data_IF_044418472108
#
_entry.id   IF_044418472108
#
_cell.length_a   1.000
_cell.length_b   1.000
_cell.length_c   1.000
_cell.angle_alpha   90.00
_cell.angle_beta   90.00
_cell.angle_gamma   90.00
#
_symmetry.space_group_name_H-M   'P 1'
#
loop_
_entity.id
_entity.type
_entity.pdbx_description
1 polymer ?
#
# COMPACT_ATOMS: atom_id res chain seq x y z
N UNK A 1 15.37 60.05 -4.33
CA UNK A 1 13.58 59.96 -4.37
C UNK A 1 13.37 59.84 -3.07
N UNK A 2 13.08 58.37 -2.63
CA UNK A 2 12.59 57.71 -1.40
C UNK A 2 12.96 58.91 0.15
N UNK A 3 14.11 59.34 0.65
CA UNK A 3 14.09 60.39 1.11
C UNK A 3 13.38 61.72 1.15
N UNK A 4 13.33 61.87 -0.32
CA UNK A 4 12.86 63.73 0.41
C UNK A 4 10.82 63.25 0.48
N UNK A 5 10.45 61.66 0.03
CA UNK A 5 8.78 61.98 0.73
C UNK A 5 9.18 61.58 2.31
N UNK A 6 10.12 60.94 2.69
CA UNK A 6 10.14 60.42 4.47
C UNK A 6 9.86 61.97 4.97
N UNK A 7 10.51 63.02 4.51
CA UNK A 7 10.57 64.31 5.23
C UNK A 7 9.33 65.01 5.04
N UNK A 8 8.27 64.57 4.54
CA UNK A 8 7.03 65.34 4.24
C UNK A 8 6.05 64.26 5.12
N UNK A 9 6.00 63.29 5.45
CA UNK A 9 5.11 61.84 6.07
C UNK A 9 4.90 62.53 7.49
N UNK A 10 6.58 63.13 8.27
CA UNK A 10 6.44 63.11 9.05
C UNK A 10 6.02 64.57 9.57
N UNK A 11 5.69 65.47 9.10
CA UNK A 11 5.02 66.60 9.14
C UNK A 11 3.35 66.63 9.22
N UNK A 12 2.73 65.05 8.50
CA UNK A 12 1.26 65.23 8.25
C UNK A 12 0.60 65.36 9.70
N UNK A 13 -0.68 65.42 9.86
CA UNK A 13 -1.48 65.29 10.66
C UNK A 13 -2.54 64.04 10.53
N UNK A 14 -2.47 63.39 11.45
CA UNK A 14 -2.75 62.01 11.79
C UNK A 14 -3.97 61.56 10.79
N UNK A 15 -4.94 62.19 10.51
CA UNK A 15 -6.06 62.10 9.57
C UNK A 15 -5.54 62.01 8.44
N UNK A 16 -4.64 63.13 7.77
CA UNK A 16 -4.22 62.94 6.10
C UNK A 16 -3.10 61.65 5.80
N UNK A 17 -2.47 61.44 7.00
CA UNK A 17 -1.52 60.49 6.99
C UNK A 17 -2.19 58.75 6.70
N UNK A 18 -3.53 58.55 7.56
CA UNK A 18 -3.93 57.52 7.15
C UNK A 18 -4.78 57.24 6.11
N UNK A 19 -5.31 58.74 5.70
CA UNK A 19 -5.46 58.64 3.87
C UNK A 19 -4.24 58.46 2.91
N UNK A 20 -3.16 59.03 3.38
CA UNK A 20 -2.34 58.81 2.04
C UNK A 20 -1.94 57.34 2.19
N UNK A 21 -1.61 56.43 3.45
CA UNK A 21 -1.50 55.13 3.35
C UNK A 21 -2.60 54.45 2.72
N UNK A 22 -3.73 54.64 2.74
CA UNK A 22 -5.08 54.06 2.14
C UNK A 22 -5.04 53.90 0.74
N UNK A 23 -4.37 55.52 0.61
CA UNK A 23 -3.99 55.62 -0.88
C UNK A 23 -3.41 54.49 -1.03
N UNK A 24 -1.96 55.04 -0.67
CA UNK A 24 -0.91 54.03 -1.47
C UNK A 24 -1.37 52.76 -1.38
N UNK A 25 -1.52 52.17 -0.67
CA UNK A 25 -2.52 50.32 -0.54
C UNK A 25 -3.33 50.15 -1.79
N UNK A 26 -4.06 51.44 -1.83
CA UNK A 26 -5.13 50.89 -3.12
C UNK A 26 -4.10 51.00 -4.42
N UNK A 27 -3.34 51.68 -4.76
CA UNK A 27 -2.47 52.07 -5.75
C UNK A 27 -1.72 50.70 -5.84
N UNK A 28 -0.67 50.25 -5.04
CA UNK A 28 -0.08 48.89 -5.04
C UNK A 28 -0.90 47.85 -5.11
N UNK A 29 -2.17 47.60 -4.04
CA UNK A 29 -3.17 46.83 -4.89
C UNK A 29 -3.68 46.54 -6.02
N UNK A 30 -4.13 48.19 -6.79
CA UNK A 30 -4.44 47.95 -8.00
C UNK A 30 -3.53 47.48 -9.40
N UNK A 31 -2.28 48.14 -8.91
CA UNK A 31 -0.34 47.49 -9.77
C UNK A 31 -1.02 45.97 -9.11
N UNK A 32 -0.78 45.46 -8.38
CA UNK A 32 -0.81 44.06 -8.08
C UNK A 32 -1.96 43.39 -9.04
N UNK A 33 -2.92 43.48 -8.89
CA UNK A 33 -4.31 43.33 -9.35
C UNK A 33 -4.07 43.52 -10.62
N UNK A 34 -3.31 44.32 -11.53
CA UNK A 34 -3.06 44.71 -13.21
C UNK A 34 -2.22 43.97 -13.40
N UNK A 35 -1.27 43.87 -12.57
CA UNK A 35 0.11 42.86 -12.78
C UNK A 35 -0.52 41.48 -12.57
N UNK A 36 -1.14 41.01 -12.21
CA UNK A 36 -1.82 39.69 -12.17
C UNK A 36 -2.89 39.03 -13.38
N UNK A 37 -3.55 40.24 -14.22
CA UNK A 37 -4.47 40.00 -14.93
C UNK A 37 -3.19 40.12 -16.23
N UNK A 38 -2.60 40.80 -16.10
CA UNK A 38 -1.08 40.45 -17.47
C UNK A 38 -0.31 39.40 -18.07
N UNK A 39 -0.46 38.65 -16.34
CA UNK A 39 -0.08 37.46 -16.28
C UNK A 39 -0.82 36.13 -16.04
N UNK A 40 -2.10 36.56 -16.60
CA UNK A 40 -3.15 35.11 -16.37
C UNK A 40 -2.68 34.64 -18.19
N UNK A 41 -2.35 33.06 -17.97
CA UNK A 41 -2.16 32.45 -19.06
C UNK A 41 -3.50 32.07 -19.87
N UNK A 42 -3.80 32.80 -20.90
CA UNK A 42 -5.56 33.19 -21.78
C UNK A 42 -5.68 32.09 -22.50
N UNK A 43 -4.95 30.81 -22.80
CA UNK A 43 -5.22 29.28 -23.12
C UNK A 43 -3.78 28.45 -22.81
N UNK A 44 -4.37 27.68 -22.45
CA UNK A 44 -3.31 25.93 -22.26
C UNK A 44 -2.58 26.28 -23.15
N UNK A 45 -0.61 26.27 -22.94
CA UNK A 45 0.13 26.34 -23.41
C UNK A 45 0.33 25.15 -24.46
N UNK A 46 0.65 25.40 -25.89
CA UNK A 46 0.35 24.06 -26.77
C UNK A 46 1.83 23.00 -26.12
N UNK A 47 1.58 21.87 -26.33
CA UNK A 47 2.76 20.87 -26.12
C UNK A 47 3.08 19.97 -27.23
N UNK A 48 4.56 19.77 -27.33
CA UNK A 48 4.71 18.46 -28.28
C UNK A 48 5.61 17.73 -27.69
N UNK A 49 4.98 16.22 -27.89
CA UNK A 49 5.55 15.00 -28.09
C UNK A 49 6.54 14.26 -28.75
N UNK A 50 7.51 14.41 -28.27
CA UNK A 50 8.26 13.17 -29.24
C UNK A 50 9.39 11.89 -28.63
N UNK A 51 8.91 11.10 -29.72
CA UNK A 51 9.65 9.72 -29.24
C UNK A 51 11.19 9.97 -30.71
N UNK A 52 11.86 9.61 -29.76
CA UNK A 52 13.22 9.92 -30.56
C UNK A 52 13.02 10.64 -32.04
N UNK A 53 13.23 10.42 -33.31
CA UNK A 53 12.52 11.53 -34.02
C UNK A 53 11.39 12.20 -34.76
N UNK A 54 10.09 11.09 -33.82
CA UNK A 54 8.91 10.98 -34.13
C UNK A 54 7.83 12.07 -33.19
N UNK A 55 6.90 13.01 -33.87
CA UNK A 55 6.03 13.04 -33.30
C UNK A 55 4.65 12.85 -33.25
N UNK A 56 4.32 12.78 -31.47
CA UNK A 56 3.15 11.84 -31.72
C UNK A 56 2.06 13.24 -31.81
N UNK A 57 0.91 12.67 -32.10
CA UNK A 57 -0.37 13.49 -32.00
C UNK A 57 -0.74 13.76 -30.20
N UNK A 58 -0.90 14.67 -29.61
CA UNK A 58 -1.78 14.80 -28.37
C UNK A 58 -3.05 15.61 -29.15
N UNK A 59 -4.01 15.40 -27.77
CA UNK A 59 -5.08 16.14 -27.77
C UNK A 59 -4.96 16.73 -26.31
N UNK A 60 -5.50 17.58 -26.35
CA UNK A 60 -5.83 18.76 -25.17
C UNK A 60 -7.16 19.32 -24.74
N UNK A 61 -7.72 18.90 -23.07
CA UNK A 61 -8.66 20.02 -23.21
C UNK A 61 -9.09 20.12 -21.72
N UNK A 62 -10.00 21.04 -21.20
CA UNK A 62 -9.36 21.74 -20.36
C UNK A 62 -10.39 21.19 -19.17
N UNK A 63 -10.16 20.94 -17.96
CA UNK A 63 -10.69 20.44 -16.73
C UNK A 63 -11.00 22.14 -16.03
N UNK A 64 -9.87 23.07 -15.56
CA UNK A 64 -10.53 24.44 -15.09
C UNK A 64 -10.02 25.13 -15.58
N UNK A 65 -10.21 26.13 -16.23
CA UNK A 65 -9.45 27.26 -17.29
C UNK A 65 -10.33 28.46 -16.91
N UNK A 66 -9.51 29.68 -16.46
CA UNK A 66 -9.90 31.03 -16.21
C UNK A 66 -11.64 30.72 -15.53
N UNK A 67 -11.51 29.81 -14.44
CA UNK A 67 -12.62 29.36 -13.58
C UNK A 67 -13.47 28.95 -14.24
N UNK A 68 -14.04 28.32 -15.45
CA UNK A 68 -14.84 27.78 -15.56
C UNK A 68 -14.74 26.13 -15.55
N UNK A 69 -15.47 25.46 -15.36
CA UNK A 69 -15.31 24.02 -15.39
C UNK A 69 -15.81 23.48 -16.79
N UNK A 70 -15.03 22.51 -17.28
CA UNK A 70 -15.35 21.85 -19.14
C UNK A 70 -15.99 20.46 -18.64
N UNK A 71 -17.33 19.79 -19.06
CA UNK A 71 -17.67 18.67 -19.16
C UNK A 71 -17.24 18.51 -20.62
N UNK A 72 -16.63 17.58 -20.96
CA UNK A 72 -16.07 17.14 -21.85
C UNK A 72 -15.71 15.76 -22.05
N UNK A 73 -15.53 14.96 -23.68
CA UNK A 73 -15.41 13.48 -24.25
C UNK A 73 -13.90 13.38 -23.38
N UNK A 74 -13.90 11.94 -23.02
CA UNK A 74 -12.11 12.00 -23.10
C UNK A 74 -11.18 11.98 -23.84
N UNK A 75 -10.17 12.46 -23.33
CA UNK A 75 -9.10 12.50 -24.18
C UNK A 75 -8.12 11.41 -25.40
N UNK A 76 -8.72 10.21 -24.82
CA UNK A 76 -8.36 8.98 -25.70
C UNK A 76 -9.23 8.55 -26.41
N UNK A 77 -10.62 9.23 -26.57
CA UNK A 77 -11.62 8.74 -27.14
C UNK A 77 -11.42 9.54 -28.14
N UNK A 78 -11.32 10.84 -28.15
CA UNK A 78 -11.56 12.00 -28.79
C UNK A 78 -10.08 11.58 -30.11
N UNK A 79 -8.98 11.02 -29.53
CA UNK A 79 -7.38 10.91 -30.61
C UNK A 79 -8.18 9.46 -31.30
N UNK A 80 -8.61 8.42 -30.88
CA UNK A 80 -8.66 7.38 -31.40
C UNK A 80 -10.11 7.89 -32.26
N UNK A 81 -11.23 8.72 -32.31
CA UNK A 81 -12.03 9.14 -33.86
C UNK A 81 -11.25 9.98 -34.37
N UNK A 82 -10.30 10.67 -34.13
CA UNK A 82 -9.51 11.21 -35.02
C UNK A 82 -8.19 10.85 -35.70
N UNK A 83 -7.94 9.82 -35.25
CA UNK A 83 -6.73 8.98 -35.87
C UNK A 83 -7.43 7.61 -36.09
N UNK A 84 -7.43 7.15 -37.16
CA UNK A 84 -6.92 5.74 -37.28
C UNK A 84 -5.41 4.91 -37.24
N UNK A 85 -4.83 5.72 -37.01
CA UNK A 85 -3.43 4.87 -36.97
C UNK A 85 -2.58 5.24 -35.76
N UNK A 86 -2.46 4.37 -34.92
CA UNK A 86 -1.77 4.67 -33.41
C UNK A 86 -0.40 4.31 -33.78
N UNK A 87 0.78 4.97 -33.32
CA UNK A 87 2.28 4.91 -34.06
C UNK A 87 2.04 3.38 -32.97
N UNK A 88 3.37 2.53 -33.41
CA UNK A 88 3.80 1.99 -32.53
C UNK A 88 5.29 2.39 -32.15
N UNK A 89 5.59 1.65 -30.75
CA UNK A 89 6.66 1.89 -29.89
C UNK A 89 7.33 1.36 -29.56
N UNK A 90 8.93 1.44 -29.34
CA UNK A 90 9.37 -0.43 -28.98
C UNK A 90 9.88 0.08 -27.26
N UNK A 91 9.39 -0.58 -26.77
CA UNK A 91 10.20 -0.26 -24.84
C UNK A 91 11.28 0.05 -24.97
N UNK A 92 11.49 0.59 -23.96
CA UNK A 92 13.09 1.25 -23.68
C UNK A 92 12.98 2.68 -24.59
N UNK A 93 12.48 2.91 -25.68
CA UNK A 93 12.74 4.33 -26.21
C UNK A 93 12.19 6.09 -25.38
N UNK A 94 12.95 6.88 -25.75
CA UNK A 94 12.76 8.09 -24.92
C UNK A 94 11.46 8.87 -25.14
N UNK A 95 10.71 9.06 -24.68
CA UNK A 95 9.62 9.72 -24.73
C UNK A 95 9.68 11.20 -24.14
N UNK A 96 9.52 12.35 -24.82
CA UNK A 96 10.10 13.47 -24.87
C UNK A 96 8.68 14.37 -24.39
N UNK A 97 8.22 15.28 -23.77
CA UNK A 97 7.23 16.57 -23.74
C UNK A 97 8.67 17.63 -23.18
N UNK A 98 7.65 18.97 -24.22
CA UNK A 98 7.93 20.16 -24.71
C UNK A 98 6.72 20.97 -24.62
N UNK A 99 6.75 21.86 -23.68
CA UNK A 99 6.06 22.85 -23.72
C UNK A 99 6.41 24.37 -24.60
N UNK A 100 5.75 25.11 -25.54
CA UNK A 100 6.50 25.52 -26.52
C UNK A 100 6.46 27.02 -25.33
N UNK A 101 5.90 27.28 -24.80
CA UNK A 101 5.79 28.43 -23.47
C UNK A 101 5.04 27.90 -22.21
N UNK A 102 5.61 28.38 -20.48
CA UNK A 102 5.01 28.52 -19.52
C UNK A 102 4.92 27.16 -19.56
N UNK A 103 6.04 26.76 -18.90
CA UNK A 103 6.04 25.54 -18.19
C UNK A 103 5.02 25.35 -16.90
N UNK A 104 4.25 24.24 -16.96
CA UNK A 104 3.23 24.03 -15.66
C UNK A 104 4.21 23.95 -13.98
N UNK A 105 3.25 24.42 -13.24
CA UNK A 105 3.95 24.73 -11.83
C UNK A 105 4.23 23.34 -11.58
N UNK A 106 2.84 21.54 -12.09
CA UNK A 106 2.79 21.23 -11.27
C UNK A 106 2.63 19.67 -13.14
N UNK A 107 2.86 18.78 -13.07
CA UNK A 107 2.98 17.92 -14.33
C UNK A 107 2.65 16.41 -13.90
N UNK A 108 1.49 15.82 -14.08
CA UNK A 108 1.67 14.50 -14.00
C UNK A 108 1.51 13.69 -15.04
N UNK A 109 2.21 12.67 -14.83
CA UNK A 109 1.75 11.67 -16.51
C UNK A 109 1.79 10.63 -16.17
N UNK A 110 0.48 9.91 -16.28
CA UNK A 110 -0.06 8.31 -16.29
C UNK A 110 -0.72 7.50 -17.52
N UNK A 111 0.15 6.34 -17.09
CA UNK A 111 -0.20 5.49 -18.02
C UNK A 111 -1.20 4.70 -18.05
N UNK A 112 -2.30 4.45 -19.07
CA UNK A 112 -3.29 3.30 -18.87
C UNK A 112 -3.44 2.37 -20.14
N UNK A 113 -3.63 1.19 -19.72
CA UNK A 113 -3.93 0.33 -20.67
C UNK A 113 -5.68 0.35 -21.53
N UNK A 114 -5.74 0.97 -23.01
CA UNK A 114 -6.84 1.34 -23.24
C UNK A 114 -7.22 -0.03 -24.49
N UNK A 115 -8.64 -0.03 -24.54
CA UNK A 115 -9.34 -1.07 -25.32
C UNK A 115 -9.18 -0.23 -27.01
N UNK A 116 -9.45 -0.91 -27.84
CA UNK A 116 -9.63 -0.47 -29.45
C UNK A 116 -9.84 0.88 -28.96
N UNK A 117 -11.20 0.77 -28.47
CA UNK A 117 -12.41 2.10 -28.58
C UNK A 117 -11.73 2.78 -27.76
N UNK A 118 -10.86 3.48 -27.01
CA UNK A 118 -10.42 4.34 -25.62
C UNK A 118 -11.14 4.07 -24.93
N UNK A 119 -11.58 3.46 -24.16
CA UNK A 119 -11.83 3.27 -23.31
C UNK A 119 -10.49 2.74 -22.04
N UNK A 120 -10.58 3.53 -20.41
CA UNK A 120 -9.75 2.25 -19.83
C UNK A 120 -10.13 0.80 -19.62
N UNK A 121 -9.15 -0.10 -20.06
CA UNK A 121 -9.69 -1.85 -20.39
C UNK A 121 -9.06 -2.33 -18.57
N UNK A 122 -8.76 -1.64 -17.81
CA UNK A 122 -8.94 -1.90 -16.36
C UNK A 122 -8.70 -0.83 -15.57
N UNK A 123 -9.37 -0.89 -14.25
CA UNK A 123 -9.69 0.04 -13.27
C UNK A 123 -8.61 1.11 -12.98
N UNK A 124 -9.21 2.46 -13.11
CA UNK A 124 -8.29 3.27 -12.47
C UNK A 124 -7.03 3.28 -11.52
N UNK A 125 -7.22 2.08 -10.35
CA UNK A 125 -6.19 1.20 -9.51
C UNK A 125 -4.84 1.08 -10.48
N UNK A 126 -5.07 0.60 -11.60
CA UNK A 126 -4.00 -0.09 -12.84
C UNK A 126 -3.31 0.56 -13.46
N UNK A 127 -3.36 1.77 -13.26
CA UNK A 127 -2.60 3.02 -13.71
C UNK A 127 -1.28 3.33 -13.20
N UNK A 128 -0.22 3.66 -14.18
CA UNK A 128 0.97 3.56 -13.56
C UNK A 128 1.50 5.53 -13.44
N UNK A 129 1.43 6.12 -12.53
CA UNK A 129 2.18 7.39 -12.81
C UNK A 129 4.09 7.26 -12.97
N UNK A 130 4.16 8.05 -13.69
CA UNK A 130 4.91 7.76 -14.60
C UNK A 130 6.43 9.12 -13.75
N UNK A 131 7.48 8.85 -13.29
CA UNK A 131 8.69 9.29 -13.09
C UNK A 131 9.17 10.19 -14.09
N UNK A 132 9.08 11.56 -14.36
CA UNK A 132 9.71 12.42 -14.98
C UNK A 132 10.88 12.81 -14.79
N UNK A 133 12.00 12.61 -15.55
CA UNK A 133 13.00 13.75 -15.61
C UNK A 133 12.91 15.22 -16.09
N UNK A 134 13.50 16.01 -15.80
CA UNK A 134 13.33 17.46 -16.02
C UNK A 134 15.02 17.98 -16.66
N UNK A 135 15.44 17.96 -18.05
CA UNK A 135 16.34 18.43 -18.59
C UNK A 135 16.16 19.55 -19.61
N UNK A 136 16.88 20.61 -20.00
CA UNK A 136 17.19 21.78 -20.61
C UNK A 136 15.38 22.29 -20.87
N UNK A 137 14.54 22.04 -19.68
CA UNK A 137 13.10 22.49 -19.88
C UNK A 137 12.13 21.45 -20.84
N UNK A 138 12.70 20.55 -20.61
CA UNK A 138 11.88 19.37 -21.01
C UNK A 138 11.60 18.49 -20.26
N UNK A 139 10.33 17.37 -20.28
CA UNK A 139 10.42 16.80 -19.44
C UNK A 139 9.90 14.90 -20.25
N UNK A 140 11.16 14.41 -19.76
CA UNK A 140 11.67 13.09 -20.10
C UNK A 140 11.20 11.92 -19.33
N UNK A 141 11.01 10.93 -20.03
CA UNK A 141 10.94 9.20 -19.21
C UNK A 141 11.08 8.35 -20.22
N UNK A 142 11.51 7.06 -19.81
CA UNK A 142 11.63 5.86 -20.90
C UNK A 142 10.03 5.20 -20.67
N UNK A 143 10.19 4.82 -21.87
CA UNK A 143 8.86 4.14 -22.38
C UNK A 143 8.87 2.34 -21.34
N UNK A 144 8.77 2.22 -20.31
CA UNK A 144 8.77 0.93 -19.37
C UNK A 144 7.89 0.38 -20.30
N UNK A 145 7.28 -1.23 -19.69
CA UNK A 145 6.83 -2.01 -19.72
C UNK A 145 5.59 -1.79 -18.80
N UNK A 146 4.50 -1.79 -19.33
CA UNK A 146 3.35 -1.46 -18.10
C UNK A 146 2.38 -2.84 -17.80
N UNK A 147 2.88 -3.00 -16.11
CA UNK A 147 2.19 -4.00 -15.56
C UNK A 147 0.69 -4.62 -15.89
N UNK A 148 0.00 -3.63 -16.03
CA UNK A 148 -1.40 -3.92 -16.40
C UNK A 148 -1.41 -4.53 -17.78
N UNK A 149 -0.31 -4.24 -18.49
CA UNK A 149 -0.70 -5.30 -20.19
C UNK A 149 -0.43 -6.52 -19.93
N UNK A 150 0.26 -7.53 -18.74
CA UNK A 150 -0.08 -8.90 -18.26
C UNK A 150 -1.02 -9.44 -17.97
N UNK A 151 -2.11 -8.53 -17.19
CA UNK A 151 -3.09 -8.72 -17.19
C UNK A 151 -4.46 -9.05 -17.70
N UNK A 152 -4.06 -9.03 -19.34
CA UNK A 152 -4.87 -9.74 -20.49
C UNK A 152 -5.46 -11.06 -20.65
N UNK A 153 -6.50 -11.71 -20.27
CA UNK A 153 -7.17 -12.85 -20.58
C UNK A 153 -7.26 -13.33 -22.04
N UNK A 154 -6.72 -12.14 -23.08
CA UNK A 154 -7.04 -12.84 -24.37
C UNK A 154 -5.32 -12.32 -24.80
N UNK A 155 -5.08 -13.80 -25.28
CA UNK A 155 -3.72 -13.87 -25.98
C UNK A 155 -3.25 -13.23 -26.63
N UNK A 156 -3.99 -12.63 -27.52
CA UNK A 156 -3.91 -11.53 -28.92
C UNK A 156 -3.19 -10.32 -28.70
N UNK A 157 -3.54 -9.85 -27.15
CA UNK A 157 -3.05 -8.57 -26.71
C UNK A 157 -1.18 -8.85 -26.36
N UNK A 158 -0.94 -9.76 -26.13
CA UNK A 158 0.72 -10.03 -26.00
C UNK A 158 1.24 -9.94 -27.58
N UNK A 159 0.40 -10.27 -28.07
CA UNK A 159 1.43 -9.87 -30.00
C UNK A 159 2.03 -8.87 -29.78
N UNK A 160 2.78 -8.51 -30.83
CA UNK A 160 4.06 -7.55 -31.04
C UNK A 160 3.16 -6.50 -31.44
N UNK A 161 3.15 -5.72 -30.64
CA UNK A 161 2.96 -4.17 -30.72
C UNK A 161 1.09 -4.02 -29.90
N UNK A 162 0.38 -4.99 -29.85
CA UNK A 162 -0.72 -5.02 -29.90
C UNK A 162 -1.05 -4.44 -28.46
N UNK A 163 -0.69 -3.74 -27.46
CA UNK A 163 -1.22 -3.26 -26.60
C UNK A 163 -1.27 -2.02 -26.79
N UNK A 164 -2.47 -1.17 -26.83
CA UNK A 164 -2.57 0.30 -26.58
C UNK A 164 -2.58 1.14 -25.64
N UNK A 165 -1.84 1.67 -25.67
CA UNK A 165 -1.38 2.90 -24.00
C UNK A 165 -1.83 4.17 -24.38
N UNK A 166 -2.74 4.84 -23.15
CA UNK A 166 -3.13 6.00 -22.80
C UNK A 166 -2.08 6.82 -21.94
N UNK A 167 -1.50 7.89 -22.92
CA UNK A 167 -0.37 8.43 -21.60
C UNK A 167 -1.37 9.78 -21.09
N UNK A 168 -2.08 10.03 -20.51
CA UNK A 168 -2.76 11.11 -19.33
C UNK A 168 -1.86 12.25 -18.87
N UNK A 169 -1.36 13.07 -19.74
CA UNK A 169 -0.65 14.36 -19.15
C UNK A 169 -1.42 15.31 -18.32
N UNK A 170 -1.59 15.47 -16.94
CA UNK A 170 -1.83 16.62 -16.06
C UNK A 170 -1.44 17.79 -15.43
N UNK A 171 -1.51 19.00 -15.86
CA UNK A 171 -0.75 19.95 -16.02
C UNK A 171 -1.40 21.20 -15.21
N UNK A 172 -1.13 22.26 -14.19
CA UNK A 172 -1.92 23.16 -13.92
C UNK A 172 -1.17 24.34 -13.96
N UNK A 173 -1.57 25.35 -13.18
CA UNK A 173 -0.50 27.18 -13.38
C UNK A 173 -1.43 27.30 -12.27
N UNK A 174 -1.43 27.62 -11.44
CA UNK A 174 -1.93 28.52 -10.08
C UNK A 174 -3.67 27.74 -10.24
N UNK A 175 -4.81 28.24 -10.21
CA UNK A 175 -5.79 27.19 -10.69
C UNK A 175 -6.15 27.12 -11.96
N UNK A 176 -5.61 27.25 -12.71
CA UNK A 176 -5.96 26.72 -14.24
C UNK A 176 -5.16 25.37 -14.33
N UNK A 177 -6.18 24.37 -14.38
CA UNK A 177 -5.77 23.09 -15.10
C UNK A 177 -6.24 22.60 -16.54
N UNK A 178 -5.24 21.72 -17.12
CA UNK A 178 -6.34 21.12 -18.21
C UNK A 178 -5.40 20.00 -18.27
N UNK A 179 -5.70 18.90 -18.71
CA UNK A 179 -4.86 17.61 -19.53
C UNK A 179 -4.89 17.67 -21.01
N UNK A 180 -3.25 16.62 -21.27
CA UNK A 180 -3.37 16.36 -22.44
C UNK A 180 -2.95 15.51 -22.56
N UNK A 181 -3.62 14.47 -23.61
CA UNK A 181 -3.65 12.89 -24.09
C UNK A 181 -2.68 12.65 -24.77
N UNK A 182 -2.24 11.41 -25.30
CA UNK A 182 -1.36 10.66 -26.47
C UNK A 182 -1.34 9.09 -26.18
N UNK A 183 -1.96 8.55 -27.61
CA UNK A 183 -2.24 6.99 -27.37
C UNK A 183 -0.73 6.36 -28.62
N UNK A 184 0.03 5.63 -27.90
CA UNK A 184 0.92 4.56 -28.35
C UNK A 184 0.17 3.12 -28.62
N UNK A 185 0.80 2.55 -29.20
CA UNK A 185 1.47 1.00 -29.73
C UNK A 185 2.21 0.51 -28.96
N UNK A 186 2.01 -0.66 -28.27
CA UNK A 186 3.65 -1.61 -27.30
C UNK A 186 3.64 -2.40 -27.30
N UNK A 187 5.16 -3.40 -26.96
CA UNK A 187 5.05 -4.68 -26.75
C UNK A 187 4.78 -4.60 -25.18
N UNK A 188 3.78 -6.02 -24.66
CA UNK A 188 3.52 -6.09 -23.40
C UNK A 188 4.68 -6.55 -22.39
N UNK A 189 5.56 -6.80 -23.09
CA UNK A 189 7.06 -7.49 -22.47
C UNK A 189 8.41 -6.94 -23.63
N UNK A 190 9.19 -6.98 -22.87
CA UNK A 190 10.59 -7.20 -23.73
C UNK A 190 11.45 -8.31 -24.14
N UNK A 191 10.70 -9.15 -24.23
CA UNK A 191 11.12 -10.74 -24.44
C UNK A 191 10.65 -11.17 -25.34
N UNK A 192 11.03 -11.11 -26.57
CA UNK A 192 11.12 -12.29 -27.79
C UNK A 192 12.56 -12.88 -28.40
N UNK A 193 12.70 -13.65 -27.81
CA UNK A 193 14.06 -14.71 -27.64
C UNK A 193 14.98 -15.09 -29.04
N UNK A 194 16.06 -14.67 -29.54
CA UNK A 194 17.17 -15.45 -30.10
C UNK A 194 18.52 -15.11 -29.75
N UNK A 195 19.19 -15.83 -29.18
CA UNK A 195 20.88 -16.03 -28.74
C UNK A 195 21.68 -14.88 -28.58
N UNK A 196 22.16 -15.12 -27.55
CA UNK A 196 24.19 -15.36 -27.38
C UNK A 196 24.62 -14.28 -26.67
N UNK A 197 25.56 -13.93 -26.00
CA UNK A 197 26.43 -13.07 -25.59
C UNK A 197 26.46 -11.41 -25.58
N UNK A 198 26.15 -10.68 -24.52
CA UNK A 198 26.73 -9.78 -24.72
C UNK A 198 26.49 -9.24 -23.03
N UNK A 199 27.56 -9.31 -21.84
CA UNK A 199 27.91 -8.85 -20.65
C UNK A 199 27.29 -7.21 -20.42
N UNK A 200 26.06 -7.02 -20.39
CA UNK A 200 26.25 -5.23 -19.49
C UNK A 200 25.46 -5.10 -18.67
N UNK A 201 25.89 -4.68 -17.50
CA UNK A 201 25.10 -4.97 -15.90
C UNK A 201 23.53 -4.99 -15.76
N UNK A 202 23.10 -5.44 -15.13
CA UNK A 202 21.89 -5.89 -14.52
C UNK A 202 21.61 -4.66 -13.44
N UNK A 203 20.95 -3.69 -14.05
CA UNK A 203 20.32 -2.93 -12.45
C UNK A 203 19.04 -4.08 -12.09
N UNK A 204 19.65 -4.69 -11.14
CA UNK A 204 18.74 -6.12 -11.07
C UNK A 204 17.09 -5.46 -10.14
N UNK A 205 16.18 -5.78 -10.70
CA UNK A 205 14.83 -5.08 -10.38
C UNK A 205 14.40 -5.96 -9.09
N UNK A 206 14.64 -5.55 -7.89
CA UNK A 206 14.51 -6.13 -6.69
C UNK A 206 13.21 -6.33 -6.88
N UNK A 207 12.90 -7.60 -7.10
CA UNK A 207 11.01 -8.34 -6.75
C UNK A 207 11.09 -8.72 -4.80
N UNK A 208 10.21 -8.12 -4.54
CA UNK A 208 9.94 -8.77 -3.00
C UNK A 208 9.48 -9.87 -2.79
N UNK A 209 9.10 -10.30 -3.67
CA UNK A 209 7.58 -11.47 -4.18
C UNK A 209 8.23 -12.36 -5.22
N UNK A 210 8.69 -13.89 -4.37
CA UNK A 210 8.73 -15.24 -5.46
C UNK A 210 7.62 -15.92 -5.38
N UNK A 211 6.79 -16.07 -6.74
CA UNK A 211 5.38 -16.63 -6.64
C UNK A 211 5.43 -18.28 -6.42
N UNK A 212 6.45 -18.45 -6.37
CA UNK A 212 6.69 -20.15 -6.34
C UNK A 212 6.96 -20.47 -4.92
N UNK A 213 7.46 -19.68 -4.26
CA UNK A 213 7.91 -19.91 -2.79
C UNK A 213 6.67 -20.38 -2.06
N UNK A 214 6.28 -20.78 -0.99
CA UNK A 214 5.32 -21.73 -0.59
C UNK A 214 5.47 -21.42 0.79
N UNK A 215 6.25 -20.20 1.72
CA UNK A 215 6.37 -20.10 3.05
C UNK A 215 6.68 -18.68 2.94
N UNK A 216 7.01 -18.08 4.24
CA UNK A 216 7.55 -16.94 4.17
C UNK A 216 8.77 -16.50 3.96
N UNK A 217 9.53 -17.71 4.36
CA UNK A 217 10.91 -17.46 3.86
C UNK A 217 11.42 -17.71 2.27
N UNK A 218 10.81 -18.49 1.65
CA UNK A 218 10.81 -18.94 0.12
C UNK A 218 9.76 -17.37 -0.63
N UNK A 219 8.88 -17.24 0.21
CA UNK A 219 7.96 -16.34 -0.99
C UNK A 219 8.65 -14.82 -0.90
N UNK A 220 8.43 -14.49 0.54
CA UNK A 220 9.14 -12.76 0.55
C UNK A 220 10.35 -12.55 0.76
N UNK A 221 10.69 -11.96 -0.19
CA UNK A 221 12.53 -12.04 0.00
C UNK A 221 12.64 -10.48 0.37
N UNK A 222 13.70 -10.69 1.74
CA UNK A 222 13.56 -9.70 2.43
C UNK A 222 14.71 -8.33 1.73
N UNK A 223 14.74 -7.19 1.80
CA UNK A 223 14.54 -6.07 1.22
C UNK A 223 16.23 -6.03 1.04
N UNK A 224 16.52 -4.65 -0.41
CA UNK A 224 18.00 -4.86 -1.12
C UNK A 224 19.07 -4.62 0.05
N UNK A 225 19.93 -5.10 0.91
CA UNK A 225 20.83 -4.93 1.64
C UNK A 225 20.31 -5.53 3.36
N UNK A 226 19.18 -6.04 3.39
CA UNK A 226 18.90 -6.86 4.22
C UNK A 226 19.16 -8.31 3.88
N UNK A 227 19.26 -8.89 5.11
CA UNK A 227 19.16 -10.50 5.46
C UNK A 227 18.51 -11.00 6.38
N UNK A 228 17.68 -11.85 6.51
CA UNK A 228 16.95 -12.37 7.19
C UNK A 228 17.33 -12.64 8.69
N UNK A 229 17.26 -12.31 10.18
CA UNK A 229 17.84 -12.47 11.43
C UNK A 229 18.09 -14.20 11.14
N UNK A 230 19.08 -15.01 11.88
CA UNK A 230 19.24 -16.13 12.14
C UNK A 230 18.43 -16.24 13.38
N UNK A 231 17.94 -17.43 13.89
CA UNK A 231 16.86 -17.74 14.62
C UNK A 231 17.07 -19.36 15.33
N UNK A 232 17.08 -19.75 16.66
CA UNK A 232 16.94 -21.36 16.55
C UNK A 232 15.64 -21.63 16.23
N UNK A 233 15.96 -22.94 15.89
CA UNK A 233 15.38 -23.83 14.83
C UNK A 233 13.99 -24.37 15.14
N UNK A 234 13.84 -23.93 16.86
CA UNK A 234 12.55 -24.19 17.31
C UNK A 234 11.75 -22.78 17.63
N UNK A 235 12.29 -21.39 17.23
CA UNK A 235 12.42 -20.35 18.14
C UNK A 235 10.02 -20.03 17.07
N UNK A 236 10.03 -19.26 17.86
CA UNK A 236 8.58 -18.78 17.16
C UNK A 236 8.37 -18.55 15.87
N UNK A 237 9.60 -17.28 15.14
CA UNK A 237 9.84 -16.87 13.92
C UNK A 237 10.43 -17.73 12.51
N UNK A 238 11.24 -18.71 13.34
CA UNK A 238 11.52 -20.27 12.83
C UNK A 238 10.10 -21.11 12.15
N UNK A 239 9.26 -21.03 13.39
CA UNK A 239 7.80 -21.61 13.12
C UNK A 239 6.79 -20.98 12.13
N UNK A 240 7.24 -19.80 12.33
CA UNK A 240 6.10 -18.42 11.49
C UNK A 240 7.26 -18.43 9.71
N UNK A 241 8.62 -18.79 9.93
CA UNK A 241 8.80 -18.49 9.06
C UNK A 241 8.33 -20.55 7.41
N UNK A 242 8.13 -21.09 8.52
CA UNK A 242 7.84 -22.54 7.64
C UNK A 242 6.22 -22.69 7.80
N UNK A 243 5.56 -22.22 8.09
CA UNK A 243 3.67 -22.32 7.75
C UNK A 243 3.79 -21.88 6.21
N UNK A 244 3.16 -22.85 6.16
CA UNK A 244 2.64 -22.96 4.81
C UNK A 244 1.72 -21.71 4.06
N UNK A 245 2.27 -21.21 2.78
CA UNK A 245 1.38 -20.20 1.93
C UNK A 245 0.70 -20.86 1.29
N UNK A 246 -0.84 -20.44 0.51
CA UNK A 246 -1.55 -20.50 -0.46
C UNK A 246 -0.35 -19.97 -1.64
N UNK A 247 -0.69 -20.33 -2.80
CA UNK A 247 -0.68 -20.35 -4.34
C UNK A 247 -0.63 -18.23 -4.42
N UNK A 248 0.54 -18.31 -4.84
CA UNK A 248 0.83 -16.35 -5.16
C UNK A 248 -0.31 -15.92 -5.97
N UNK A 249 -1.01 -14.61 -5.19
CA UNK A 249 -2.47 -14.43 -5.95
C UNK A 249 -4.06 -14.66 -5.23
N UNK A 250 -3.73 -15.86 -4.00
CA UNK A 250 -4.57 -16.12 -3.64
C UNK A 250 -5.51 -15.15 -2.85
N UNK A 251 -6.78 -15.09 -2.92
CA UNK A 251 -7.67 -13.93 -2.33
C UNK A 251 -7.44 -14.97 -0.97
N UNK A 252 -7.75 -13.60 0.07
CA UNK A 252 -8.42 -13.76 1.44
C UNK A 252 -10.13 -14.32 1.35
N UNK A 253 -10.00 -15.55 2.07
CA UNK A 253 -11.34 -16.10 1.88
C UNK A 253 -11.78 -15.39 3.80
N UNK A 254 -13.12 -15.11 3.56
CA UNK A 254 -13.89 -15.08 4.63
C UNK A 254 -14.03 -16.56 5.35
N UNK A 255 -14.88 -17.40 6.57
CA UNK A 255 -15.18 -18.34 7.46
C UNK A 255 -16.49 -18.41 6.24
N UNK A 256 -17.01 -18.13 5.48
CA UNK A 256 -18.07 -18.32 4.68
C UNK A 256 -17.69 -18.94 3.06
N UNK A 257 -16.60 -19.24 3.16
CA UNK A 257 -15.76 -19.10 1.82
C UNK A 257 -16.14 -17.89 0.89
N UNK A 258 -16.24 -17.31 1.25
CA UNK A 258 -16.36 -15.80 0.42
C UNK A 258 -15.07 -15.06 0.17
N UNK A 259 -14.97 -14.20 -1.12
CA UNK A 259 -13.84 -13.46 -0.95
C UNK A 259 -14.23 -12.35 -0.09
N UNK A 260 -12.69 -11.91 0.73
CA UNK A 260 -12.97 -10.71 1.67
C UNK A 260 -13.27 -9.61 0.66
N UNK A 261 -14.38 -8.30 0.29
CA UNK A 261 -14.36 -7.50 -0.06
C UNK A 261 -12.98 -6.78 -0.71
N UNK A 262 -12.11 -6.25 0.34
CA UNK A 262 -11.21 -5.39 0.00
C UNK A 262 -9.69 -6.83 -0.17
N UNK A 263 -9.30 -7.08 -1.19
CA UNK A 263 -8.25 -8.17 -1.62
C UNK A 263 -6.61 -6.68 -1.48
N UNK A 264 -6.77 -6.24 -1.66
CA UNK A 264 -5.06 -4.81 -1.51
C UNK A 264 -4.88 -4.38 -0.29
N UNK A 265 -5.08 -5.20 0.60
CA UNK A 265 -4.63 -5.71 1.70
C UNK A 265 -3.22 -5.98 2.49
N UNK A 266 -3.47 -6.67 1.62
CA UNK A 266 -2.82 -8.34 1.65
C UNK A 266 -1.77 -8.16 0.24
N UNK A 267 -0.61 -9.63 0.79
CA UNK A 267 0.56 -9.61 -0.08
C UNK A 267 0.59 -11.72 -0.14
N UNK A 268 0.16 -12.02 1.01
CA UNK A 268 0.01 -13.46 1.24
C UNK A 268 -0.72 -14.29 1.80
N UNK A 269 -1.32 -15.22 1.91
CA UNK A 269 -2.43 -15.83 2.84
C UNK A 269 -1.90 -17.16 3.26
N UNK A 270 -1.93 -17.13 4.67
CA UNK A 270 -1.76 -18.67 5.37
C UNK A 270 -2.68 -19.83 4.83
N UNK A 271 -2.19 -20.69 4.65
CA UNK A 271 -2.67 -22.31 4.24
C UNK A 271 -3.06 -22.92 5.56
N UNK A 272 -3.87 -21.78 6.80
CA UNK A 272 -4.24 -22.30 8.19
C UNK A 272 -5.64 -22.62 8.03
N UNK A 273 -6.65 -23.35 8.31
CA UNK A 273 -8.01 -23.33 8.02
C UNK A 273 -8.60 -22.04 9.11
N UNK A 274 -9.81 -21.92 8.61
CA UNK A 274 -10.42 -21.15 9.89
C UNK A 274 -11.99 -21.54 10.63
N UNK A 275 -12.46 -22.42 9.89
CA UNK A 275 -13.42 -23.30 10.07
C UNK A 275 -14.78 -22.58 9.40
N UNK A 276 -15.82 -22.66 9.77
CA UNK A 276 -16.79 -22.88 9.15
C UNK A 276 -17.76 -21.72 9.38
N UNK A 277 -17.56 -21.28 10.88
CA UNK A 277 -18.19 -20.00 11.71
C UNK A 277 -17.45 -18.96 11.45
N UNK A 278 -18.06 -18.03 12.05
CA UNK A 278 -17.90 -16.62 11.97
C UNK A 278 -17.10 -16.45 13.65
N UNK A 279 -16.16 -17.18 13.77
CA UNK A 279 -15.32 -17.12 15.16
C UNK A 279 -13.97 -16.78 15.60
N UNK A 280 -12.95 -17.70 14.26
CA UNK A 280 -11.82 -17.05 14.28
C UNK A 280 -11.53 -15.52 13.74
N UNK A 281 -11.88 -14.78 15.00
CA UNK A 281 -11.77 -13.22 14.21
C UNK A 281 -10.59 -12.32 14.70
N UNK A 282 -9.84 -11.58 14.58
CA UNK A 282 -8.61 -10.74 15.06
C UNK A 282 -7.75 -11.54 15.68
N UNK A 283 -7.98 -11.47 17.01
CA UNK A 283 -7.23 -11.62 17.84
C UNK A 283 -7.23 -13.21 18.52
N UNK A 284 -8.30 -14.13 17.91
CA UNK A 284 -8.63 -15.45 17.73
C UNK A 284 -7.00 -16.07 16.73
N UNK A 285 -6.87 -15.18 15.76
CA UNK A 285 -6.11 -15.68 14.99
C UNK A 285 -4.23 -15.67 15.47
N UNK A 286 -4.30 -14.97 15.98
CA UNK A 286 -2.88 -14.36 17.05
C UNK A 286 -2.90 -15.90 18.12
N UNK A 287 -3.80 -16.01 18.79
CA UNK A 287 -4.14 -16.64 20.01
C UNK A 287 -3.95 -18.19 19.24
N UNK A 288 -4.53 -18.60 18.19
CA UNK A 288 -4.28 -19.62 17.54
C UNK A 288 -2.62 -19.77 17.28
N UNK A 289 -2.07 -19.17 16.11
CA UNK A 289 -0.72 -19.10 15.59
C UNK A 289 0.37 -19.70 17.24
N UNK A 290 0.12 -18.55 18.20
CA UNK A 290 0.70 -19.21 19.34
C UNK A 290 0.33 -20.29 20.13
N UNK A 291 -0.85 -21.29 19.50
CA UNK A 291 -0.65 -22.22 20.51
C UNK A 291 -0.61 -23.14 19.14
N UNK A 292 -0.52 -23.06 18.10
CA UNK A 292 -0.20 -23.81 17.06
C UNK A 292 1.54 -23.80 17.64
N UNK A 293 2.24 -23.01 17.49
CA UNK A 293 3.36 -23.28 17.71
C UNK A 293 4.04 -24.18 18.73
N UNK A 294 3.41 -23.44 20.08
CA UNK A 294 3.38 -24.54 21.38
C UNK A 294 3.18 -26.20 20.80
N UNK A 295 2.24 -26.24 20.44
CA UNK A 295 1.42 -27.96 19.77
C UNK A 295 2.57 -28.34 19.56
N UNK A 296 3.32 -27.91 18.31
CA UNK A 296 4.16 -28.52 16.93
C UNK A 296 5.34 -28.58 17.85
N UNK A 297 5.96 -28.04 19.11
CA UNK A 297 7.28 -28.14 19.82
C UNK A 297 6.88 -29.15 21.02
N UNK A 298 5.36 -29.82 20.86
CA UNK A 298 5.12 -30.34 22.10
C UNK A 298 5.12 -29.92 23.57
N UNK A 299 5.06 -28.71 23.48
CA UNK A 299 5.01 -27.29 24.78
C UNK A 299 3.54 -27.31 25.08
N UNK A 300 3.10 -28.57 25.68
CA UNK A 300 1.34 -28.47 25.81
C UNK A 300 1.16 -27.72 26.55
N UNK A 301 1.88 -27.24 28.17
CA UNK A 301 1.53 -26.65 29.20
C UNK A 301 2.34 -24.61 28.70
N UNK A 302 2.51 -24.65 27.89
CA UNK A 302 2.78 -23.31 27.42
C UNK A 302 1.49 -22.92 26.91
N UNK A 303 0.79 -23.22 26.51
CA UNK A 303 -0.49 -23.18 25.95
C UNK A 303 -1.35 -22.91 26.46
N UNK A 304 -1.88 -21.74 27.36
CA UNK A 304 -2.91 -21.34 28.35
C UNK A 304 -3.11 -19.66 28.50
N UNK A 305 -4.46 -19.62 28.00
CA UNK A 305 -4.80 -18.16 27.95
C UNK A 305 -5.85 -17.61 28.90
N UNK A 306 -5.61 -16.24 28.89
CA UNK A 306 -6.73 -15.61 30.28
C UNK A 306 -8.44 -15.23 29.33
N UNK A 307 -9.36 -15.63 29.59
CA UNK A 307 -10.54 -15.54 28.73
C UNK A 307 -11.09 -13.83 29.92
N UNK A 308 -11.87 -13.25 29.04
CA UNK A 308 -11.96 -11.74 29.30
C UNK A 308 -12.18 -11.88 31.05
N UNK A 309 -13.27 -12.75 31.44
CA UNK A 309 -13.26 -12.30 33.20
C UNK A 309 -11.50 -13.08 34.11
N UNK A 310 -10.72 -12.75 33.26
CA UNK A 310 -8.82 -13.34 33.66
C UNK A 310 -9.31 -14.81 34.50
N UNK A 311 -9.93 -15.81 33.95
CA UNK A 311 -9.79 -16.95 33.88
C UNK A 311 -8.96 -17.81 32.95
N UNK A 312 -8.26 -17.99 33.34
CA UNK A 312 -7.11 -18.73 33.06
C UNK A 312 -7.28 -19.83 32.29
N UNK A 313 -7.52 -20.44 30.95
CA UNK A 313 -7.71 -21.87 29.97
C UNK A 313 -6.35 -22.30 29.53
N UNK A 314 -6.00 -23.48 30.62
CA UNK A 314 -5.19 -24.35 30.60
C UNK A 314 -5.43 -25.53 29.46
N UNK A 315 -4.52 -25.46 28.84
CA UNK A 315 -4.46 -26.87 27.44
C UNK A 315 -4.30 -27.86 28.31
N UNK A 316 -3.70 -28.03 29.32
CA UNK A 316 -3.34 -29.80 30.08
C UNK A 316 -4.30 -29.90 30.90
N UNK A 317 -5.36 -29.17 30.88
CA UNK A 317 -6.54 -29.38 31.71
C UNK A 317 -7.39 -29.70 31.21
N UNK A 318 -7.77 -29.18 29.38
CA UNK A 318 -8.64 -29.53 28.53
C UNK A 318 -8.37 -30.80 28.17
N UNK A 319 -6.93 -31.03 27.83
CA UNK A 319 -6.73 -32.08 27.67
C UNK A 319 -6.74 -33.85 28.82
N UNK A 320 -6.54 -33.18 29.91
CA UNK A 320 -6.84 -34.32 31.15
C UNK A 320 -8.52 -34.83 31.40
N UNK A 321 -9.56 -34.19 30.19
CA UNK A 321 -10.99 -34.81 30.30
C UNK A 321 -11.37 -33.02 31.18
N UNK A 322 -11.21 -32.09 31.08
CA UNK A 322 -11.51 -30.83 32.03
C UNK A 322 -12.38 -29.94 30.97
N UNK A 323 -13.47 -29.82 31.08
CA UNK A 323 -14.57 -28.78 30.29
C UNK A 323 -15.06 -27.16 30.78
N UNK A 324 -14.79 -26.25 30.32
CA UNK A 324 -15.36 -24.66 30.99
C UNK A 324 -16.78 -24.88 31.12
N UNK A 325 -17.03 -24.86 32.60
CA UNK A 325 -18.39 -24.28 32.63
C UNK A 325 -18.78 -23.17 33.06
N UNK A 326 -19.30 -22.29 32.59
CA UNK A 326 -19.68 -21.31 32.70
C UNK A 326 -21.10 -20.82 33.47
N UNK A 327 -21.07 -19.76 34.52
CA UNK A 327 -22.30 -19.72 34.99
C UNK A 327 -22.39 -17.72 35.29
N UNK A 328 -23.30 -17.70 34.60
CA UNK A 328 -23.00 -15.72 34.64
C UNK A 328 -21.23 -15.19 34.38
N UNK A 329 -20.93 -14.31 35.23
CA UNK A 329 -19.74 -14.38 34.70
C UNK A 329 -18.42 -15.11 35.38
N UNK A 330 -19.12 -16.38 36.14
CA UNK A 330 -17.70 -17.29 36.89
C UNK A 330 -17.87 -18.66 36.12
N UNK A 331 -16.57 -18.89 36.10
CA UNK A 331 -15.95 -20.07 35.29
C UNK A 331 -15.05 -20.56 36.11
N UNK A 332 -15.01 -22.14 35.82
CA UNK A 332 -14.88 -22.88 36.58
C UNK A 332 -14.35 -24.39 36.03
N UNK A 333 -13.63 -25.20 36.03
CA UNK A 333 -13.13 -26.60 35.54
C UNK A 333 -13.85 -27.42 35.84
N UNK A 334 -14.74 -28.67 35.30
CA UNK A 334 -15.30 -29.31 35.88
C UNK A 334 -14.75 -30.62 34.48
N UNK A 335 -14.50 -31.64 35.18
CA UNK A 335 -14.10 -33.30 34.26
C UNK A 335 -15.44 -33.43 33.99
N UNK A 336 -15.59 -33.40 32.57
CA UNK A 336 -16.91 -34.21 32.23
C UNK A 336 -16.59 -35.56 30.99
N UNK A 337 -14.88 -35.44 30.65
CA UNK A 337 -14.55 -36.21 29.42
C UNK A 337 -13.52 -36.75 29.93
N UNK A 338 -12.74 -38.21 29.11
CA UNK A 338 -11.77 -38.66 29.14
C UNK A 338 -10.57 -37.92 28.74
N UNK A 339 -9.18 -38.29 29.04
CA UNK A 339 -7.98 -37.83 28.86
C UNK A 339 -7.92 -37.95 27.01
N UNK A 340 -7.40 -37.06 26.02
CA UNK A 340 -7.83 -36.94 24.99
C UNK A 340 -6.45 -35.83 24.24
N UNK A 341 -5.75 -36.17 23.42
CA UNK A 341 -4.40 -35.45 22.91
C UNK A 341 -4.79 -35.18 21.83
N UNK A 342 -5.70 -35.80 20.73
CA UNK A 342 -5.80 -35.07 19.75
C UNK A 342 -6.06 -33.99 19.40
N UNK A 343 -5.45 -34.13 17.96
CA UNK A 343 -5.50 -32.33 17.76
C UNK A 343 -7.41 -32.00 17.27
N UNK A 344 -7.92 -32.88 17.45
CA UNK A 344 -9.05 -32.62 16.91
C UNK A 344 -9.80 -31.78 18.18
N UNK A 345 -8.99 -32.07 19.59
CA UNK A 345 -9.47 -31.95 21.31
C UNK A 345 -8.82 -30.78 21.57
N UNK A 346 -7.30 -30.25 20.84
CA UNK A 346 -7.01 -29.16 20.49
C UNK A 346 -7.73 -28.06 19.82
N UNK A 347 -8.29 -28.48 19.00
CA UNK A 347 -8.99 -27.15 17.91
C UNK A 347 -10.38 -27.20 18.68
N UNK A 348 -11.27 -27.96 19.55
CA UNK A 348 -12.43 -27.75 20.67
C UNK A 348 -11.49 -26.80 21.93
N UNK A 349 -10.63 -27.01 22.29
CA UNK A 349 -9.89 -25.93 22.93
C UNK A 349 -9.94 -24.89 22.72
N UNK A 350 -9.22 -24.52 21.60
CA UNK A 350 -9.30 -22.94 20.81
C UNK A 350 -10.32 -22.50 20.48
N UNK A 351 -11.15 -23.56 19.80
CA UNK A 351 -12.55 -22.90 19.54
C UNK A 351 -13.52 -22.46 20.51
N UNK A 352 -13.65 -22.98 22.65
CA UNK A 352 -13.66 -22.58 23.72
C UNK A 352 -12.74 -21.05 23.79
N UNK A 353 -11.93 -20.81 24.03
CA UNK A 353 -11.28 -19.30 24.17
C UNK A 353 -11.79 -18.96 22.94
N UNK A 354 -12.12 -18.91 22.17
CA UNK A 354 -12.27 -17.95 21.05
C UNK A 354 -14.04 -17.24 21.53
N UNK A 355 -14.29 -17.90 22.05
CA UNK A 355 -15.72 -17.85 22.51
C UNK A 355 -15.68 -16.48 23.70
N UNK A 356 -14.56 -16.72 24.54
CA UNK A 356 -14.53 -16.26 25.46
C UNK A 356 -13.12 -14.97 25.57
N UNK A 357 -12.65 -15.61 25.16
CA UNK A 357 -11.28 -14.23 24.92
C UNK A 357 -11.64 -13.30 23.86
N UNK A 358 -10.64 -12.50 23.34
CA UNK A 358 -10.63 -11.33 22.52
C UNK A 358 -9.47 -10.82 22.91
N UNK A 359 -9.11 -9.94 21.74
CA UNK A 359 -9.03 -8.61 22.17
C UNK A 359 -8.43 -7.35 23.16
N UNK A 360 -9.10 -7.61 23.93
CA UNK A 360 -9.15 -7.26 25.81
C UNK A 360 -8.57 -8.15 26.56
N UNK A 361 -8.57 -9.27 26.73
CA UNK A 361 -7.90 -10.47 27.72
C UNK A 361 -6.54 -10.50 27.04
N UNK A 362 -6.08 -11.02 25.48
CA UNK A 362 -4.86 -10.74 25.04
C UNK A 362 -4.03 -9.09 25.34
N UNK A 363 -4.63 -8.30 25.71
CA UNK A 363 -3.61 -6.61 25.73
C UNK A 363 -3.73 -7.37 27.08
N UNK A 364 -4.77 -7.63 28.26
CA UNK A 364 -4.42 -7.75 29.60
C UNK A 364 -2.99 -8.46 29.89
N UNK A 365 -3.12 -9.43 28.93
CA UNK A 365 -2.35 -10.56 29.57
C UNK A 365 -0.74 -10.61 28.84
N UNK A 366 -0.82 -9.02 28.05
CA UNK A 366 0.65 -9.07 27.54
C UNK A 366 1.70 -7.76 27.76
N UNK A 367 2.72 -7.95 28.13
CA UNK A 367 3.64 -6.44 28.32
C UNK A 367 4.09 -5.56 27.19
N UNK A 368 4.22 -4.35 27.79
CA UNK A 368 4.05 -3.75 26.70
C UNK A 368 5.86 -3.45 26.60
N UNK A 369 6.44 -3.47 24.67
CA UNK A 369 7.60 -3.69 24.44
C UNK A 369 7.79 -2.05 23.65
N UNK A 370 9.25 -2.16 24.13
CA UNK A 370 9.47 -0.48 23.02
C UNK A 370 10.02 -0.64 21.57
N UNK A 371 10.15 0.05 20.24
CA UNK A 371 10.36 -0.13 19.15
C UNK A 371 11.57 -0.76 18.75
N UNK A 372 12.50 -0.28 19.85
CA UNK A 372 13.87 -0.77 19.47
C UNK A 372 14.19 -2.22 19.79
N UNK A 373 12.91 -3.01 20.33
CA UNK A 373 12.95 -4.10 21.11
C UNK A 373 11.72 -5.23 20.27
N UNK A 374 11.41 -4.67 19.04
CA UNK A 374 10.71 -5.77 18.44
C UNK A 374 11.47 -7.02 18.04
N UNK A 375 10.31 -8.30 18.13
CA UNK A 375 10.92 -9.27 17.39
C UNK A 375 9.59 -9.61 17.00
N UNK A 376 9.63 -10.78 15.59
CA UNK A 376 8.50 -12.00 15.32
C UNK A 376 7.84 -12.30 16.75
N UNK A 377 6.47 -12.25 16.48
CA UNK A 377 5.82 -12.79 17.89
C UNK A 377 5.33 -11.77 18.40
N UNK A 378 5.85 -10.23 18.27
CA UNK A 378 5.44 -9.31 19.19
C UNK A 378 4.09 -8.59 18.59
N UNK A 379 3.10 -8.10 18.64
CA UNK A 379 2.29 -7.58 18.40
C UNK A 379 1.65 -6.38 18.63
N UNK A 380 1.21 -5.71 17.43
CA UNK A 380 0.40 -4.44 17.48
C UNK A 380 -1.03 -4.70 17.92
N UNK A 381 -1.49 -4.05 19.69
CA UNK A 381 -2.99 -4.25 19.70
C UNK A 381 -3.28 -3.29 20.53
N UNK A 382 -4.46 -3.51 20.51
CA UNK A 382 -5.51 -2.21 20.94
C UNK A 382 -6.73 -3.25 21.49
N UNK A 383 -7.04 -3.16 22.82
CA UNK A 383 -7.68 -4.09 23.57
C UNK A 383 -9.26 -3.45 23.44
N UNK A 384 -10.03 -3.96 23.67
CA UNK A 384 -11.82 -3.31 23.70
C UNK A 384 -12.29 -3.77 22.61
N UNK A 385 -13.60 -3.06 22.79
CA UNK A 385 -14.90 -3.45 21.47
C UNK A 385 -14.37 -1.81 21.12
N UNK A 386 -14.53 -1.73 20.01
CA UNK A 386 -13.76 -2.03 19.15
C UNK A 386 -12.38 -2.04 19.64
N UNK A 387 -11.56 -3.16 19.53
CA UNK A 387 -10.69 -3.91 19.35
C UNK A 387 -9.75 -4.28 18.48
N UNK A 388 -8.51 -3.97 17.51
CA UNK A 388 -7.91 -4.85 16.84
C UNK A 388 -6.41 -5.33 17.51
N UNK A 389 -5.69 -6.12 16.57
CA UNK A 389 -4.20 -6.26 16.52
C UNK A 389 -3.59 -6.90 15.70
N UNK A 390 -2.20 -7.21 14.84
CA UNK A 390 -1.18 -7.09 13.87
C UNK A 390 -0.51 -7.93 14.75
N UNK A 391 0.07 -8.91 14.43
CA UNK A 391 1.09 -9.36 14.59
C UNK A 391 2.48 -9.61 13.76
N UNK A 392 3.78 -9.64 14.50
CA UNK A 392 4.93 -8.93 13.60
C UNK A 392 5.30 -10.49 13.36
N UNK A 393 5.68 -11.29 12.03
CA UNK A 393 5.40 -12.39 11.83
C UNK A 393 6.92 -12.75 11.27
N UNK A 394 7.72 -11.89 10.83
CA UNK A 394 8.92 -12.14 10.65
C UNK A 394 9.96 -11.05 10.64
N UNK A 395 11.15 -11.13 10.48
CA UNK A 395 12.30 -9.51 10.79
C UNK A 395 13.56 -10.27 9.47
N UNK A 396 13.78 -8.84 9.16
CA UNK A 396 15.57 -9.08 8.71
C UNK A 396 15.75 -8.00 8.93
N UNK A 397 17.49 -8.12 8.69
CA UNK A 397 18.80 -6.82 9.44
C UNK A 397 19.63 -6.39 8.30
N UNK A 398 19.57 -5.41 8.88
CA UNK A 398 21.11 -4.80 7.43
C UNK A 398 22.23 -4.87 8.76
N UNK A 399 23.33 -5.07 7.72
CA UNK A 399 24.48 -4.77 8.44
C UNK A 399 25.08 -3.61 9.44
N UNK A 400 24.18 -2.80 9.35
CA UNK A 400 24.55 -1.35 10.24
C UNK A 400 23.16 -1.54 11.37
N UNK A 401 22.81 -2.68 11.52
CA UNK A 401 21.64 -2.99 12.72
C UNK A 401 19.97 -2.50 12.13
N UNK A 402 20.35 -1.61 11.22
CA UNK A 402 18.56 -1.41 10.86
C UNK A 402 17.88 -2.36 10.55
N UNK A 403 16.33 -2.56 10.58
CA UNK A 403 15.83 -3.96 10.61
C UNK A 403 14.59 -3.57 10.33
N UNK A 404 13.65 -4.52 9.68
CA UNK A 404 12.41 -5.09 9.02
C UNK A 404 11.87 -5.95 8.87
N UNK A 405 10.10 -5.50 8.86
CA UNK A 405 9.33 -6.63 9.92
C UNK A 405 8.30 -6.40 8.87
N UNK A 406 7.86 -7.92 8.85
CA UNK A 406 6.27 -8.35 8.00
C UNK A 406 5.18 -8.43 9.21
N UNK A 407 4.51 -8.09 8.74
CA UNK A 407 2.81 -7.92 10.21
C UNK A 407 1.92 -9.06 9.16
N UNK A 408 1.04 -9.17 9.95
CA UNK A 408 -0.17 -10.31 9.73
C UNK A 408 -0.78 -10.25 10.60
N UNK A 409 -2.58 -10.54 9.95
CA UNK A 409 -4.02 -10.24 10.98
C UNK A 409 -4.77 -11.55 10.53
N UNK A 410 -5.29 -11.58 11.33
CA UNK A 410 -6.81 -11.90 10.97
C UNK A 410 -7.84 -10.68 10.68
N UNK A 411 -9.20 -10.45 10.67
CA UNK A 411 -10.00 -9.69 10.82
C UNK A 411 -11.28 -9.96 10.90
N UNK A 412 -12.54 -9.21 11.56
CA UNK A 412 -13.89 -9.30 11.49
C UNK A 412 -14.54 -8.60 10.00
N UNK A 413 -15.57 -9.34 9.26
CA UNK A 413 -14.96 -10.55 10.43
C UNK A 413 -14.86 -11.47 10.05
N UNK A 414 -14.51 -13.25 10.65
CA UNK A 414 -13.33 -14.26 10.80
C UNK A 414 -12.91 -14.49 9.48
N UNK A 415 -12.11 -14.39 9.17
CA UNK A 415 -10.99 -14.38 7.85
C UNK A 415 -9.71 -15.01 7.71
N UNK A 416 -9.27 -15.48 6.75
CA UNK A 416 -7.88 -16.43 6.78
C UNK A 416 -7.07 -15.25 7.19
N UNK A 417 -5.90 -16.14 7.38
CA UNK A 417 -4.32 -15.37 8.58
C UNK A 417 -3.72 -14.99 6.90
N UNK A 418 -3.20 -13.49 6.73
CA UNK A 418 -2.74 -13.10 5.56
C UNK A 418 -1.59 -11.86 6.41
N UNK A 419 -0.88 -12.10 5.60
CA UNK A 419 0.42 -10.99 5.52
C UNK A 419 -0.17 -9.87 4.98
N UNK A 420 0.09 -8.71 5.44
CA UNK A 420 0.10 -7.60 5.28
C UNK A 420 0.88 -6.42 4.28
N UNK A 421 0.26 -5.96 3.33
CA UNK A 421 1.08 -4.59 2.62
C UNK A 421 1.58 -3.81 3.61
N UNK A 422 2.49 -2.78 3.45
CA UNK A 422 2.59 -1.58 3.83
C UNK A 422 2.08 -0.73 2.87
N UNK A 423 1.29 0.09 3.59
CA UNK A 423 0.72 1.38 2.98
C UNK A 423 1.81 2.75 2.54
N UNK A 424 3.29 2.51 3.39
CA UNK A 424 4.58 3.46 2.80
C UNK A 424 4.49 2.84 1.83
N UNK A 425 4.53 1.87 0.83
CA UNK A 425 5.62 0.99 0.45
C UNK A 425 4.86 -0.04 -0.50
N UNK A 426 4.07 0.48 -1.59
CA UNK A 426 2.91 -0.27 -2.45
C UNK A 426 3.47 -1.58 -3.22
N UNK A 427 4.78 -1.62 -2.90
CA UNK A 427 5.47 -3.13 -3.83
C UNK A 427 6.58 -3.74 -2.61
N UNK A 428 6.64 -3.06 -1.59
CA UNK A 428 7.26 -3.74 -0.49
C UNK A 428 6.49 -4.19 0.80
N UNK A 429 6.22 -5.28 1.55
CA UNK A 429 5.33 -5.61 2.77
C UNK A 429 6.37 -5.40 3.64
N UNK A 430 7.63 -5.06 3.81
CA UNK A 430 8.59 -5.13 4.85
C UNK A 430 7.87 -3.69 5.64
N UNK A 431 7.96 -3.96 7.01
CA UNK A 431 7.89 -2.17 7.61
C UNK A 431 9.61 -2.14 8.18
N UNK A 432 9.78 -1.04 7.68
CA UNK A 432 11.40 -0.44 8.44
C UNK A 432 11.37 -0.14 10.00
N UNK A 433 11.80 -0.20 10.58
CA UNK A 433 11.85 0.49 12.13
C UNK A 433 12.06 1.60 12.25
N UNK A 434 12.97 2.49 11.44
CA UNK A 434 12.62 3.90 11.33
C UNK A 434 12.06 4.33 10.82
N UNK A 435 10.79 3.58 10.51
CA UNK A 435 9.31 4.61 9.81
C UNK A 435 8.35 4.21 10.45
N UNK A 436 8.76 2.95 11.29
CA UNK A 436 7.74 2.69 12.21
C UNK A 436 7.66 4.18 13.69
N UNK A 437 6.51 5.06 13.14
CA UNK A 437 6.33 5.80 14.24
C UNK A 437 4.70 5.80 14.67
N UNK A 438 4.51 6.56 16.00
CA UNK A 438 2.99 6.23 15.89
C UNK A 438 2.57 7.87 15.99
N UNK A 439 1.29 7.73 15.40
CA UNK A 439 0.10 6.39 15.00
C UNK A 439 0.84 5.60 14.15
N UNK A 440 1.07 4.25 14.24
CA UNK A 440 1.14 3.36 13.49
C UNK A 440 0.48 3.26 12.71
N UNK A 441 0.31 3.41 11.02
CA UNK A 441 -0.98 2.88 10.07
C UNK A 441 -0.47 1.51 9.49
N UNK A 442 -1.16 0.55 9.44
CA UNK A 442 -1.97 -0.27 8.79
C UNK A 442 -2.94 -0.44 7.68
N UNK A 443 -2.87 -1.43 6.71
CA UNK A 443 -3.74 -1.67 5.46
C UNK A 443 -5.32 -1.01 5.99
N UNK A 444 -5.33 -1.65 7.56
CA UNK A 444 -7.20 -1.71 7.84
C UNK A 444 -7.58 -1.03 9.27
N UNK A 445 -5.78 -1.15 9.94
CA UNK A 445 -5.93 0.01 11.35
C UNK A 445 -4.74 1.01 11.87
N UNK A 446 -5.34 2.06 12.53
CA UNK A 446 -4.72 2.69 12.83
C UNK A 446 -4.14 2.37 14.72
N UNK A 447 -2.44 2.07 14.78
CA UNK A 447 -2.31 1.92 16.37
C UNK A 447 -1.74 3.19 16.95
N UNK A 448 -2.20 3.16 18.04
CA UNK A 448 -1.13 4.80 19.70
C UNK A 448 -0.22 4.46 19.67
N UNK A 449 0.36 5.20 20.51
CA UNK A 449 1.65 4.81 21.32
C UNK A 449 1.23 3.86 22.29
N UNK A 450 2.06 3.22 22.04
CA UNK A 450 2.23 1.93 23.89
C UNK A 450 1.10 0.57 23.42
N UNK A 451 0.67 0.56 22.15
CA UNK A 451 0.33 -0.48 21.85
C UNK A 451 0.98 -1.67 21.39
N UNK A 452 2.25 -1.56 20.94
CA UNK A 452 3.46 -3.01 20.82
C UNK A 452 3.41 -3.41 22.02
N UNK A 453 2.86 -4.85 22.21
CA UNK A 453 3.06 -5.68 23.38
C UNK A 453 3.46 -7.16 22.85
N UNK A 454 4.28 -8.14 23.63
CA UNK A 454 4.27 -9.09 23.77
C UNK A 454 3.76 -10.07 24.53
N UNK A 455 3.42 -11.12 23.82
CA UNK A 455 2.52 -12.29 24.88
C UNK A 455 3.24 -13.13 25.38
N UNK A 456 3.27 -13.11 27.07
CA UNK A 456 4.56 -14.01 27.97
C UNK A 456 5.07 -15.32 27.18
N UNK A 457 5.73 -15.25 27.30
CA UNK A 457 6.61 -17.06 27.67
C UNK A 457 6.96 -17.57 28.68
#
# INVERSE_FOLDING_TARGET
MLAFFIKEVIGMNKKYLSIFTAIVLCIIFIGMVYYLEQNSIANPPDITVKIEDQLINTEVGLNEWNGAVYDREDVFKTIIKQNNQIPYVQLGEMVQIEFKENNPDKITVTDYILTKEGNLKYSDKAKEIIALEKEDGAYRFQLKSNLASFLSSNSEDYKKGNTIRGFRILCNWGKNECEYGFILRTDGSTTQVDNEEMLQEDVEVFHTILPEGNNLATRIIPPKDYVRTEEDNNSFMAFMRKLPLKRDGSPVLLYNGDEKNNQDVHIAVFDIDIGEKDLQQCADSIIRIYAEYYWSNEEYDKIAFHLTNNFLMEYIKWRDGNRLKVNGNQTSWVKTAAYDDSYETFRKFLDTVFIYAGTLSLDRESEKIGLENIQAGDMFIKGGSPGHCVLVVDAAVKENGDRAYLLAQGFMPAQEFHVLKNPLHEEDPWYYDNEIVYPLKTPQWTFEEGSLKRWME
#
